data_IF_005831896257
#
_entry.id   IF_005831896257
#
_cell.length_a   1.000
_cell.length_b   1.000
_cell.length_c   1.000
_cell.angle_alpha   90.00
_cell.angle_beta   90.00
_cell.angle_gamma   90.00
#
_symmetry.space_group_name_H-M   'P 1'
#
loop_
_entity.id
_entity.type
_entity.pdbx_description
1 polymer ?
#
# COMPACT_ATOMS: atom_id res chain seq x y z
N UNK A 1 -16.91 1.30 -2.61
CA UNK A 1 -16.49 2.48 -2.86
C UNK A 1 -15.21 2.19 -1.57
N UNK A 2 -15.56 2.02 -0.03
CA UNK A 2 -14.43 2.54 1.00
C UNK A 2 -13.58 1.37 0.37
N UNK A 3 -13.88 -0.42 -0.11
CA UNK A 3 -12.69 -1.10 0.39
C UNK A 3 -11.98 -0.96 -1.06
N UNK A 4 -12.86 -0.36 -2.05
CA UNK A 4 -11.74 -0.25 -2.72
C UNK A 4 -10.72 1.16 -2.64
N UNK A 5 -10.92 1.97 -2.18
CA UNK A 5 -9.75 3.30 -1.35
C UNK A 5 -8.85 2.26 -0.38
N UNK A 6 -9.89 1.44 0.22
CA UNK A 6 -8.14 0.59 1.28
C UNK A 6 -7.24 0.12 0.41
N UNK A 7 -7.84 -1.21 -0.88
CA UNK A 7 -7.46 -1.87 -1.30
C UNK A 7 -6.53 -1.11 -2.31
N UNK A 8 -6.71 0.39 -2.73
CA UNK A 8 -5.95 1.25 -4.05
C UNK A 8 -4.83 1.86 -2.79
N UNK A 9 -5.06 2.27 -1.60
CA UNK A 9 -3.87 2.65 -0.63
C UNK A 9 -3.13 2.38 -0.38
N UNK A 10 -3.22 0.19 -0.06
CA UNK A 10 -1.89 -0.35 0.20
C UNK A 10 -1.83 -1.02 -1.69
N UNK A 11 -1.75 -0.96 -2.34
CA UNK A 11 -1.66 -1.50 -3.67
C UNK A 11 -1.20 -0.05 -4.69
N UNK A 12 0.39 0.39 -3.74
CA UNK A 12 1.28 1.21 -3.85
C UNK A 12 2.45 0.68 -4.94
N UNK A 13 3.42 1.69 -4.93
CA UNK A 13 4.91 1.31 -6.29
C UNK A 13 5.33 0.57 -5.39
N UNK A 14 4.84 -0.09 -4.03
CA UNK A 14 5.77 -1.31 -3.34
C UNK A 14 5.36 -2.47 -3.87
N UNK A 15 3.79 -3.04 -4.20
CA UNK A 15 3.90 -4.19 -4.91
C UNK A 15 4.69 -4.54 -6.37
N UNK A 16 5.21 -3.47 -7.36
CA UNK A 16 5.75 -3.36 -8.34
C UNK A 16 7.21 -3.99 -8.17
N UNK A 17 7.43 -2.60 -6.97
CA UNK A 17 8.89 -2.84 -6.35
C UNK A 17 9.37 -4.56 -5.73
N UNK A 18 8.51 -5.10 -5.39
CA UNK A 18 8.77 -6.10 -4.69
C UNK A 18 9.27 -7.11 -5.03
N UNK A 19 8.62 -7.78 -6.64
CA UNK A 19 9.19 -8.74 -7.01
C UNK A 19 10.82 -8.60 -7.36
N UNK A 20 11.26 -7.91 -7.53
CA UNK A 20 12.61 -7.61 -7.51
C UNK A 20 13.11 -7.59 -6.82
N UNK A 21 12.96 -7.30 -5.27
CA UNK A 21 13.39 -7.08 -3.90
C UNK A 21 13.66 -8.33 -3.69
N UNK A 22 12.56 -9.36 -3.54
CA UNK A 22 12.42 -10.38 -3.00
C UNK A 22 13.07 -11.37 -3.80
N UNK A 23 13.13 -11.54 -4.90
CA UNK A 23 13.69 -12.60 -5.94
C UNK A 23 15.23 -12.88 -5.65
N UNK A 24 15.75 -11.95 -4.48
CA UNK A 24 17.13 -12.98 -4.19
C UNK A 24 17.22 -13.54 -2.89
N UNK A 25 15.64 -13.50 -2.28
CA UNK A 25 15.54 -13.73 -1.26
C UNK A 25 15.10 -15.07 -0.99
N UNK A 26 14.56 -15.73 -2.54
CA UNK A 26 14.13 -16.93 -2.88
C UNK A 26 12.97 -17.34 -2.11
N UNK A 27 12.69 -18.46 -0.91
CA UNK A 27 12.03 -19.14 -0.34
C UNK A 27 11.77 -18.57 1.29
N UNK A 28 12.93 -17.55 1.30
CA UNK A 28 12.65 -16.66 2.63
C UNK A 28 11.48 -15.31 2.30
N UNK A 29 11.24 -14.82 0.56
CA UNK A 29 10.34 -14.15 0.52
C UNK A 29 8.82 -14.63 0.85
N UNK A 30 8.49 -15.80 0.44
CA UNK A 30 7.35 -16.72 0.99
C UNK A 30 6.75 -16.79 2.14
N UNK A 31 8.18 -16.91 3.37
CA UNK A 31 7.96 -17.08 4.59
C UNK A 31 7.72 -15.74 5.11
N UNK A 32 8.43 -14.88 4.68
CA UNK A 32 8.19 -13.21 4.98
C UNK A 32 6.98 -13.01 4.52
N UNK A 33 6.55 -13.13 3.74
CA UNK A 33 5.06 -12.93 3.21
C UNK A 33 4.16 -13.32 4.11
N UNK A 34 4.18 -14.53 4.35
CA UNK A 34 3.02 -14.81 5.70
C UNK A 34 2.77 -14.45 6.62
N UNK A 35 3.97 -14.21 7.01
CA UNK A 35 4.30 -13.41 8.54
C UNK A 35 4.01 -12.01 8.21
N UNK A 36 4.46 -11.25 7.56
CA UNK A 36 3.68 -9.68 7.19
C UNK A 36 2.30 -9.41 7.16
N UNK A 37 1.45 -10.49 6.22
CA UNK A 37 0.10 -11.07 6.37
C UNK A 37 -0.23 -11.21 7.29
N UNK A 38 0.21 -12.32 8.12
CA UNK A 38 -0.45 -12.47 9.85
C UNK A 38 -0.49 -10.94 10.35
N UNK A 39 0.66 -10.56 9.99
CA UNK A 39 1.02 -9.58 11.17
C UNK A 39 -0.32 -8.18 10.90
N UNK A 40 -0.41 -7.65 9.22
CA UNK A 40 -1.31 -6.60 9.02
C UNK A 40 -2.68 -7.47 9.02
N UNK A 41 -3.02 -8.55 8.83
CA UNK A 41 -3.84 -9.15 9.08
C UNK A 41 -4.61 -8.62 10.75
N UNK A 42 -3.99 -9.13 11.76
CA UNK A 42 -3.58 -8.73 13.36
C UNK A 42 -3.76 -7.52 13.31
N UNK A 43 -2.97 -6.46 12.95
CA UNK A 43 -3.29 -5.33 13.23
C UNK A 43 -4.55 -4.32 12.73
N UNK A 44 -4.70 -4.94 11.25
CA UNK A 44 -6.30 -4.69 10.54
C UNK A 44 -7.41 -4.76 11.43
N UNK A 45 -7.53 -6.10 11.67
CA UNK A 45 -8.15 -6.61 13.27
C UNK A 45 -8.61 -5.65 14.19
N UNK A 46 -7.76 -5.16 14.84
CA UNK A 46 -7.05 -4.22 15.99
C UNK A 46 -7.86 -2.98 15.63
N UNK A 47 -7.78 -2.53 14.40
CA UNK A 47 -8.11 -1.01 14.35
C UNK A 47 -9.51 -0.65 13.79
N UNK A 48 -9.76 -2.41 13.13
CA UNK A 48 -11.18 -2.33 12.75
C UNK A 48 -12.27 -2.70 14.17
N UNK A 49 -11.61 -3.20 15.16
CA UNK A 49 -12.17 -3.27 16.39
C UNK A 49 -12.21 -1.94 17.41
N UNK A 50 -11.29 -0.90 17.28
CA UNK A 50 -11.10 0.61 17.58
C UNK A 50 -11.63 1.10 16.95
N UNK A 51 -11.62 1.09 15.40
CA UNK A 51 -13.14 2.06 15.39
C UNK A 51 -14.70 1.83 15.33
N UNK A 52 -14.85 0.63 16.08
CA UNK A 52 -15.93 0.03 16.59
C UNK A 52 -16.87 0.97 17.72
N UNK A 53 -15.38 1.32 18.86
CA UNK A 53 -15.29 1.77 19.85
C UNK A 53 -16.15 3.11 19.95
N UNK A 54 -15.95 3.82 19.34
CA UNK A 54 -16.71 5.19 19.36
C UNK A 54 -17.09 5.55 17.87
N UNK A 55 -18.01 6.71 17.62
CA UNK A 55 -18.27 7.28 16.47
C UNK A 55 -17.59 8.30 15.83
N UNK A 56 -16.68 8.60 16.97
CA UNK A 56 -15.68 9.68 16.55
C UNK A 56 -14.09 9.82 15.41
N UNK A 57 -13.86 8.42 15.64
CA UNK A 57 -12.70 7.74 14.87
C UNK A 57 -11.91 7.11 15.70
N UNK A 58 -10.57 6.86 15.20
CA UNK A 58 -9.81 6.36 16.10
C UNK A 58 -8.86 7.39 16.47
N UNK A 59 -8.74 8.59 16.71
CA UNK A 59 -8.14 9.46 16.59
C UNK A 59 -8.68 10.05 18.34
N UNK A 60 -10.06 10.27 18.08
CA UNK A 60 -10.84 10.37 19.60
C UNK A 60 -10.72 9.65 20.35
N UNK A 61 -10.67 7.92 20.13
CA UNK A 61 -10.61 6.82 20.92
C UNK A 61 -9.27 6.96 21.73
N UNK A 62 -8.22 7.06 20.55
CA UNK A 62 -6.69 7.10 21.31
C UNK A 62 -6.39 8.67 22.14
N UNK A 63 -7.14 9.15 22.08
CA UNK A 63 -7.16 10.77 23.52
C UNK A 63 -8.27 10.57 24.45
N UNK A 64 -9.36 9.47 24.64
CA UNK A 64 -10.12 9.16 25.73
C UNK A 64 -9.19 8.20 26.22
N UNK A 65 -8.45 7.23 25.84
CA UNK A 65 -7.96 6.24 26.67
C UNK A 65 -6.70 6.41 27.08
N UNK A 66 -5.66 7.17 26.49
CA UNK A 66 -4.36 7.20 26.54
C UNK A 66 -4.10 8.46 26.52
N UNK A 67 -5.01 9.72 26.79
CA UNK A 67 -5.34 11.49 27.01
C UNK A 67 -3.96 11.97 25.47
N UNK A 68 -4.34 13.21 25.64
CA UNK A 68 -3.99 14.33 24.83
C UNK A 68 -2.98 13.76 23.81
N UNK A 69 -1.93 13.98 24.79
CA UNK A 69 -0.66 13.90 24.12
C UNK A 69 -0.24 12.88 23.44
N UNK A 70 -0.36 11.49 23.76
CA UNK A 70 -0.63 10.34 23.53
C UNK A 70 -1.35 10.54 22.03
N UNK A 71 -2.34 11.16 22.27
CA UNK A 71 -3.29 11.71 20.95
C UNK A 71 -2.48 12.41 19.60
N UNK A 72 -2.14 13.52 20.29
CA UNK A 72 -1.53 14.79 19.34
C UNK A 72 0.19 13.81 18.33
N UNK A 73 1.27 12.82 19.52
CA UNK A 73 2.05 11.95 19.11
C UNK A 73 1.79 11.44 17.93
N UNK A 74 0.57 10.24 18.04
CA UNK A 74 0.14 9.36 17.29
C UNK A 74 -0.08 10.12 15.97
N UNK A 75 -1.18 11.65 15.82
CA UNK A 75 -1.50 12.16 14.76
C UNK A 75 -0.27 12.86 14.24
N UNK A 76 0.48 13.23 14.57
CA UNK A 76 1.95 14.21 14.15
C UNK A 76 2.76 12.93 13.24
N UNK A 77 2.87 11.92 13.77
CA UNK A 77 3.76 10.71 13.20
C UNK A 77 2.63 10.09 11.97
N UNK A 78 2.11 10.29 12.28
CA UNK A 78 0.37 9.72 10.94
C UNK A 78 0.51 11.03 10.14
N UNK A 79 0.58 12.11 10.35
CA UNK A 79 0.95 13.15 9.26
C UNK A 79 2.31 13.19 8.49
N UNK A 80 3.16 13.11 9.51
CA UNK A 80 4.27 13.37 8.99
C UNK A 80 5.05 11.92 8.08
N UNK A 81 4.83 10.86 8.38
CA UNK A 81 4.59 9.27 7.63
C UNK A 81 3.62 9.38 6.17
N UNK A 82 2.91 10.66 6.56
CA UNK A 82 1.68 10.34 5.19
C UNK A 82 2.81 11.19 3.98
N UNK A 83 2.95 12.42 4.31
CA UNK A 83 3.77 13.56 3.61
C UNK A 83 5.40 12.91 3.06
N UNK A 84 5.79 12.43 3.94
CA UNK A 84 7.23 11.41 3.58
C UNK A 84 7.33 10.70 2.48
N UNK A 85 5.89 9.49 3.31
CA UNK A 85 5.45 8.51 1.99
C UNK A 85 4.95 9.37 0.23
N UNK A 86 4.13 10.25 0.17
CA UNK A 86 3.84 10.93 -1.03
C UNK A 86 4.89 11.39 -1.57
N UNK A 87 5.98 12.30 -0.79
CA UNK A 87 7.31 12.59 -1.62
C UNK A 87 8.19 11.36 -2.04
N UNK A 88 8.47 10.63 -1.30
CA UNK A 88 9.16 9.03 -2.29
C UNK A 88 8.35 8.49 -3.28
N UNK A 89 7.05 8.21 -2.98
CA UNK A 89 6.52 8.06 -5.02
C UNK A 89 6.16 9.22 -5.78
N UNK A 90 6.08 10.24 -5.68
CA UNK A 90 6.16 11.12 -6.60
C UNK A 90 7.42 11.21 -7.16
N UNK A 91 8.66 10.79 -6.29
CA UNK A 91 10.02 10.96 -6.87
C UNK A 91 10.19 9.16 -7.78
N UNK A 92 9.98 8.38 -6.58
CA UNK A 92 9.93 6.71 -7.59
C UNK A 92 8.65 6.39 -8.87
N UNK A 93 7.78 7.49 -9.02
CA UNK A 93 7.15 7.34 -9.87
C UNK A 93 7.75 8.54 -11.59
N UNK A 94 8.48 10.13 -10.97
CA UNK A 94 9.06 10.43 -12.08
C UNK A 94 10.38 9.82 -12.35
N UNK A 95 10.83 9.43 -11.20
CA UNK A 95 12.23 8.56 -11.72
C UNK A 95 11.74 7.10 -12.72
N UNK A 96 11.03 6.65 -12.75
CA UNK A 96 10.22 5.68 -13.45
C UNK A 96 10.02 5.74 -14.92
N UNK A 97 9.82 7.10 -15.20
CA UNK A 97 10.02 7.57 -16.94
C UNK A 97 11.61 7.52 -17.16
N UNK A 98 12.64 7.35 -16.81
CA UNK A 98 13.78 7.13 -17.16
C UNK A 98 13.93 5.60 -17.86
N UNK A 99 13.12 4.55 -17.98
CA UNK A 99 12.93 3.46 -17.97
C UNK A 99 12.41 4.08 -19.67
N UNK A 100 11.66 5.01 -19.98
CA UNK A 100 10.97 5.03 -21.59
C UNK A 100 12.21 5.68 -22.19
N UNK A 101 12.65 6.86 -21.47
CA UNK A 101 13.63 7.57 -22.25
C UNK A 101 14.99 7.76 -21.24
N UNK A 102 16.41 8.05 -21.53
CA UNK A 102 17.61 8.51 -20.75
C UNK A 102 17.45 9.45 -20.64
N UNK A 103 16.46 10.44 -21.35
CA UNK A 103 16.50 11.97 -21.13
C UNK A 103 15.77 12.43 -19.80
N UNK A 104 14.53 11.25 -19.42
CA UNK A 104 14.19 11.52 -18.44
C UNK A 104 14.89 11.28 -16.95
N UNK A 105 15.98 11.19 -16.40
CA UNK A 105 16.87 10.46 -15.87
C UNK A 105 17.59 11.67 -15.38
N UNK A 106 17.49 11.92 -14.18
CA UNK A 106 18.18 13.40 -13.36
C UNK A 106 17.58 14.01 -12.58
N UNK A 107 18.10 14.94 -11.68
CA UNK A 107 17.47 15.74 -10.82
C UNK A 107 17.01 16.75 -11.51
N UNK A 108 17.43 17.16 -12.73
CA UNK A 108 16.66 18.11 -13.95
C UNK A 108 15.52 17.82 -14.02
N UNK A 109 14.70 16.35 -14.70
CA UNK A 109 13.48 16.24 -14.85
C UNK A 109 12.53 15.59 -13.69
N UNK A 110 13.38 14.48 -12.88
CA UNK A 110 12.89 14.05 -11.91
C UNK A 110 12.02 14.95 -10.99
N UNK A 111 12.85 15.72 -10.59
CA UNK A 111 12.16 16.65 -9.40
C UNK A 111 11.19 17.34 -9.61
N UNK A 112 11.43 18.29 -10.79
CA UNK A 112 9.64 19.06 -11.18
C UNK A 112 8.76 18.17 -11.71
N UNK A 113 9.17 16.88 -12.48
CA UNK A 113 8.30 16.15 -12.69
C UNK A 113 7.57 15.55 -11.07
N UNK A 114 7.97 15.24 -10.21
CA UNK A 114 7.69 14.47 -9.12
C UNK A 114 6.43 15.88 -8.33
N UNK A 115 7.05 17.21 -8.78
CA UNK A 115 6.36 18.49 -7.77
C UNK A 115 4.63 18.02 -8.70
N UNK A 116 5.23 18.03 -9.87
CA UNK A 116 3.75 18.59 -11.11
C UNK A 116 2.99 16.92 -10.92
N UNK A 117 3.37 16.35 -10.36
CA UNK A 117 2.64 15.33 -10.28
C UNK A 117 2.15 14.99 -8.99
N UNK A 118 2.99 15.70 -7.88
CA UNK A 118 1.95 15.97 -6.44
C UNK A 118 1.07 17.11 -6.96
N UNK A 119 1.57 18.17 -7.31
CA UNK A 119 0.14 19.28 -7.49
C UNK A 119 -0.78 19.10 -8.50
N UNK A 120 -0.85 18.44 -9.44
CA UNK A 120 -1.68 17.71 -10.50
C UNK A 120 -3.05 16.73 -9.18
N UNK A 121 -2.26 15.61 -8.41
CA UNK A 121 -3.32 15.22 -7.49
C UNK A 121 -3.99 15.76 -6.43
N UNK A 122 -3.21 16.87 -6.14
CA UNK A 122 -3.70 17.79 -5.26
C UNK A 122 -5.23 18.34 -5.90
N UNK A 123 -4.67 19.24 -6.56
CA UNK A 123 -5.37 19.85 -7.80
C UNK A 123 -6.96 18.94 -8.35
N UNK A 124 -6.66 17.46 -8.47
CA UNK A 124 -7.90 16.76 -8.48
C UNK A 124 -8.66 16.47 -7.00
N UNK A 125 -7.78 16.19 -6.39
CA UNK A 125 -8.73 16.21 -4.80
C UNK A 125 -9.63 17.65 -5.06
N UNK A 126 -9.00 19.08 -4.82
CA UNK A 126 -9.14 20.08 -4.73
C UNK A 126 -11.07 19.91 -5.42
N UNK A 127 -11.01 18.92 -6.52
CA UNK A 127 -12.69 18.82 -7.40
C UNK A 127 -13.55 18.28 -6.35
N UNK A 128 -12.91 17.53 -5.11
CA UNK A 128 -13.96 17.08 -4.36
C UNK A 128 -13.69 15.41 -4.19
N UNK A 129 -14.78 15.18 -3.13
CA UNK A 129 -14.51 13.77 -2.59
C UNK A 129 -14.90 12.67 -3.95
N UNK A 130 -16.02 13.61 -4.77
CA UNK A 130 -16.18 12.38 -5.93
C UNK A 130 -15.48 12.05 -7.28
N UNK A 131 -14.69 13.32 -7.23
CA UNK A 131 -13.59 13.20 -8.70
C UNK A 131 -12.56 12.56 -7.94
N UNK A 132 -12.37 12.94 -6.91
CA UNK A 132 -10.81 11.64 -5.64
C UNK A 132 -11.27 10.32 -5.71
N UNK A 133 -12.47 10.00 -5.80
CA UNK A 133 -12.71 8.80 -5.74
C UNK A 133 -12.90 8.35 -6.70
N UNK A 134 -13.45 8.69 -7.99
CA UNK A 134 -13.31 8.15 -9.39
C UNK A 134 -11.62 7.63 -9.77
N UNK A 135 -11.26 8.80 -9.61
CA UNK A 135 -9.66 8.97 -9.73
C UNK A 135 -9.00 7.72 -9.06
N UNK A 136 -9.32 7.33 -8.10
CA UNK A 136 -8.57 6.53 -7.31
C UNK A 136 -9.15 5.09 -7.78
N UNK A 137 -10.42 4.99 -8.31
CA UNK A 137 -10.84 3.74 -9.04
C UNK A 137 -10.38 3.35 -10.24
N UNK A 138 -10.25 4.43 -10.98
CA UNK A 138 -9.16 4.35 -11.72
C UNK A 138 -7.93 3.99 -11.92
N UNK A 139 -7.27 4.26 -11.00
CA UNK A 139 -5.75 4.07 -10.65
C UNK A 139 -5.55 2.56 -10.28
N UNK A 140 -6.60 2.51 -9.34
CA UNK A 140 -6.48 1.15 -8.51
C UNK A 140 -7.00 -0.21 -9.93
N UNK A 141 -7.72 0.19 -11.23
CA UNK A 141 -7.53 -0.57 -12.37
C UNK A 141 -6.52 -0.76 -12.71
N UNK A 142 -5.90 0.89 -13.40
CA UNK A 142 -4.57 0.30 -14.17
C UNK A 142 -3.72 -0.62 -13.48
N UNK A 143 -3.39 -0.14 -11.96
CA UNK A 143 -2.63 -0.81 -11.28
C UNK A 143 -2.34 -2.51 -11.66
N UNK A 144 -3.59 -2.64 -11.45
CA UNK A 144 -4.09 -4.28 -11.77
C UNK A 144 -4.17 -4.82 -12.46
N UNK A 145 -3.64 -4.30 -14.05
CA UNK A 145 -3.85 -4.79 -15.13
C UNK A 145 -2.08 -5.31 -15.26
N UNK A 146 -1.25 -4.74 -14.68
CA UNK A 146 0.03 -5.15 -15.42
C UNK A 146 0.31 -6.78 -14.38
N UNK A 147 -0.28 -6.81 -12.79
CA UNK A 147 -0.61 -7.78 -12.09
C UNK A 147 -1.00 -9.19 -13.07
N UNK A 148 -2.71 -8.66 -13.59
CA UNK A 148 -3.47 -9.64 -13.84
C UNK A 148 -2.45 -9.90 -14.78
N UNK A 149 -1.94 -9.29 -15.62
CA UNK A 149 -1.19 -10.16 -16.76
C UNK A 149 -0.12 -10.68 -16.58
N UNK A 150 0.72 -10.49 -15.62
CA UNK A 150 1.73 -11.45 -15.07
C UNK A 150 1.01 -12.77 -14.51
N UNK A 151 0.19 -12.61 -14.04
CA UNK A 151 -0.71 -14.16 -13.04
C UNK A 151 -1.09 -14.76 -14.70
N UNK A 152 -1.58 -14.15 -15.73
CA UNK A 152 -2.15 -14.88 -17.11
C UNK A 152 -0.64 -15.26 -17.54
N UNK A 153 0.27 -14.74 -18.36
CA UNK A 153 1.02 -15.40 -19.13
C UNK A 153 1.86 -16.15 -18.01
N UNK A 154 1.86 -16.25 -16.61
CA UNK A 154 2.36 -17.41 -16.23
C UNK A 154 1.25 -18.70 -15.95
N UNK A 155 -0.06 -18.16 -15.86
CA UNK A 155 -1.43 -19.72 -16.26
C UNK A 155 -0.92 -20.58 -17.87
N UNK A 156 -0.94 -19.14 -18.40
CA UNK A 156 -0.56 -20.04 -20.19
C UNK A 156 0.52 -20.39 -20.53
N UNK A 157 1.60 -20.12 -19.90
CA UNK A 157 2.98 -20.39 -20.47
C UNK A 157 3.42 -21.59 -19.65
N UNK A 158 2.86 -21.88 -18.32
CA UNK A 158 3.32 -22.75 -16.96
C UNK A 158 4.52 -22.57 -16.25
N UNK A 159 4.91 -23.30 -15.40
CA UNK A 159 6.21 -23.30 -14.62
C UNK A 159 7.18 -24.10 -15.50
N UNK A 160 7.22 -24.59 -16.70
CA UNK A 160 8.42 -25.51 -17.10
C UNK A 160 8.58 -24.56 -18.78
N UNK A 161 8.37 -23.41 -18.79
CA UNK A 161 8.71 -22.28 -19.86
C UNK A 161 10.11 -22.16 -20.11
N UNK A 162 10.86 -22.29 -20.91
CA UNK A 162 12.22 -21.94 -21.15
C UNK A 162 12.92 -20.19 -20.32
N UNK A 163 11.85 -19.76 -19.99
CA UNK A 163 11.79 -18.22 -19.74
C UNK A 163 12.23 -18.58 -18.27
N UNK A 164 11.74 -20.18 -17.68
CA UNK A 164 11.73 -19.74 -16.33
C UNK A 164 12.84 -20.68 -15.80
N UNK A 165 13.74 -19.36 -15.32
CA UNK A 165 15.21 -20.20 -14.76
C UNK A 165 15.29 -20.75 -13.25
N UNK A 166 14.63 -21.93 -12.32
CA UNK A 166 14.75 -21.42 -11.05
C UNK A 166 15.56 -21.20 -10.65
N UNK A 167 15.46 -19.63 -9.59
CA UNK A 167 16.74 -19.82 -8.31
C UNK A 167 17.48 -20.43 -8.18
N UNK A 168 18.59 -20.33 -7.70
CA UNK A 168 19.36 -21.11 -6.91
C UNK A 168 18.31 -21.84 -5.25
N UNK A 169 18.80 -22.83 -4.91
CA UNK A 169 18.17 -22.87 -3.66
C UNK A 169 19.10 -22.25 -2.28
N UNK A 170 18.17 -20.98 -1.78
CA UNK A 170 18.45 -20.05 -0.84
C UNK A 170 18.10 -20.61 0.56
N UNK A 171 19.29 -20.75 1.35
CA UNK A 171 19.07 -21.39 2.74
C UNK A 171 18.06 -20.44 3.07
N UNK A 172 17.08 -20.99 4.55
CA UNK A 172 16.36 -20.30 5.19
C UNK A 172 17.30 -19.84 6.28
N UNK A 173 17.36 -18.93 6.14
CA UNK A 173 17.71 -17.99 7.03
C UNK A 173 17.30 -16.93 8.65
N UNK A 174 17.36 -16.32 9.43
CA UNK A 174 16.55 -15.56 10.01
C UNK A 174 16.60 -14.39 9.36
N UNK A 175 18.14 -13.85 9.37
CA UNK A 175 18.36 -12.33 8.31
C UNK A 175 17.36 -12.46 7.29
N UNK A 176 17.10 -13.12 6.33
CA UNK A 176 16.62 -13.16 5.52
C UNK A 176 15.37 -13.30 5.56
N UNK A 177 14.45 -14.11 6.44
CA UNK A 177 13.13 -13.65 6.59
C UNK A 177 12.74 -12.36 7.17
N UNK A 178 13.59 -11.85 8.26
CA UNK A 178 13.16 -10.72 8.71
C UNK A 178 12.95 -9.43 7.40
N UNK A 179 14.23 -9.58 6.30
CA UNK A 179 14.45 -8.63 5.39
C UNK A 179 13.02 -8.92 4.45
N UNK A 180 12.47 -10.33 4.08
CA UNK A 180 11.36 -10.26 3.50
C UNK A 180 10.07 -9.92 4.49
N UNK A 181 10.30 -9.98 5.66
CA UNK A 181 9.18 -9.67 6.29
C UNK A 181 8.91 -8.50 6.62
N UNK A 182 10.31 -7.47 6.86
CA UNK A 182 9.83 -5.71 6.92
C UNK A 182 9.56 -5.15 4.82
N UNK A 183 10.22 -5.94 4.34
CA UNK A 183 9.61 -5.13 2.66
C UNK A 183 8.10 -5.87 2.39
N UNK A 184 7.65 -6.94 2.76
CA UNK A 184 6.58 -7.47 2.66
C UNK A 184 6.01 -6.57 3.21
N UNK A 185 5.74 -6.41 4.55
CA UNK A 185 5.33 -5.64 5.44
C UNK A 185 4.98 -3.66 5.50
N UNK A 186 5.67 -3.40 4.48
CA UNK A 186 5.74 -2.32 4.18
C UNK A 186 4.86 -2.36 2.79
N UNK A 187 4.86 -2.74 1.85
CA UNK A 187 4.02 -2.95 0.84
C UNK A 187 2.30 -3.67 1.37
N UNK A 188 1.62 -4.12 2.67
CA UNK A 188 0.88 -4.38 3.14
C UNK A 188 0.13 -3.14 4.15
N UNK A 189 0.96 -1.83 3.98
CA UNK A 189 0.70 -0.79 5.12
C UNK A 189 -0.51 -0.11 4.35
N UNK A 190 -1.02 0.80 4.50
CA UNK A 190 -2.48 1.27 3.59
C UNK A 190 -3.58 1.34 4.02
N UNK A 191 -3.99 0.43 4.99
CA UNK A 191 -5.53 -0.58 5.71
C UNK A 191 -5.91 0.71 6.55
N UNK A 192 -5.03 1.43 7.20
CA UNK A 192 -5.55 2.71 8.02
C UNK A 192 -5.90 3.67 7.79
N UNK A 193 -5.67 3.91 6.07
CA UNK A 193 -6.54 5.16 5.56
C UNK A 193 -7.70 4.85 5.91
N UNK A 194 -9.01 3.31 5.68
CA UNK A 194 -9.96 3.94 5.99
C UNK A 194 -10.38 4.42 7.13
N UNK A 195 -9.63 4.49 8.04
CA UNK A 195 -10.29 5.15 9.80
C UNK A 195 -9.98 6.74 9.66
N UNK A 196 -9.92 6.96 8.38
CA UNK A 196 -9.80 8.40 8.03
C UNK A 196 -11.19 8.85 7.25
N UNK A 197 -12.16 8.20 7.06
CA UNK A 197 -13.19 8.20 5.98
C UNK A 197 -14.33 8.37 6.89
N UNK A 198 -13.98 7.85 7.99
CA UNK A 198 -15.36 8.36 9.10
C UNK A 198 -16.30 8.71 9.22
N UNK A 199 -16.27 10.30 8.63
CA UNK A 199 -17.00 11.44 8.77
C UNK A 199 -18.06 11.00 7.16
N UNK A 200 -17.27 10.64 6.05
CA UNK A 200 -17.46 10.36 4.74
C UNK A 200 -18.50 8.82 4.59
N UNK A 201 -18.11 8.16 4.92
CA UNK A 201 -19.40 6.86 5.06
C UNK A 201 -20.69 6.07 5.86
N UNK A 202 -20.96 6.17 4.50
CA UNK A 202 -22.52 5.50 5.10
C UNK A 202 -22.38 4.14 6.19
N UNK A 203 -22.85 4.67 7.94
CA UNK A 203 -22.83 2.98 8.67
C UNK A 203 -21.35 2.89 8.92
N UNK A 204 -20.45 4.02 9.05
CA UNK A 204 -18.85 3.79 9.79
C UNK A 204 -18.49 2.40 10.59
N UNK A 205 -19.57 1.72 11.22
CA UNK A 205 -19.02 1.00 12.22
C UNK A 205 -19.30 0.22 11.82
N UNK A 206 -20.01 -0.62 10.86
CA UNK A 206 -19.90 -1.62 10.25
C UNK A 206 -19.01 -1.81 9.04
N UNK A 207 -19.14 -0.35 8.39
CA UNK A 207 -18.37 -0.49 6.47
C UNK A 207 -17.02 -0.63 6.61
N UNK A 208 -16.52 0.63 7.82
CA UNK A 208 -15.13 0.44 8.04
C UNK A 208 -14.47 -0.89 8.50
N UNK A 209 -14.63 -1.25 9.26
CA UNK A 209 -14.00 -2.42 9.74
C UNK A 209 -14.24 -3.83 9.04
N UNK A 210 -14.95 -3.77 7.65
CA UNK A 210 -15.34 -4.87 7.02
C UNK A 210 -14.26 -4.31 5.61
N UNK A 211 -14.65 -3.26 5.46
CA UNK A 211 -13.15 -2.45 4.18
C UNK A 211 -12.05 -2.77 4.66
N UNK A 212 -11.23 -2.64 5.69
CA UNK A 212 -10.08 -2.71 6.52
C UNK A 212 -9.88 -4.09 6.07
N UNK A 213 -10.57 -4.97 6.61
CA UNK A 213 -10.47 -6.43 6.95
C UNK A 213 -10.41 -7.48 5.48
N UNK A 214 -11.22 -7.34 4.91
CA UNK A 214 -11.46 -7.49 3.57
C UNK A 214 -10.50 -6.91 2.45
N UNK A 215 -10.30 -5.47 2.61
CA UNK A 215 -8.90 -4.89 1.62
C UNK A 215 -7.47 -5.69 1.96
N UNK A 216 -7.55 -5.75 3.49
CA UNK A 216 -6.06 -6.38 3.73
C UNK A 216 -6.04 -7.79 3.47
N UNK A 217 -6.79 -8.93 3.21
CA UNK A 217 -7.32 -10.07 3.05
C UNK A 217 -7.04 -10.02 1.50
N UNK A 218 -7.71 -9.48 0.96
CA UNK A 218 -7.48 -8.95 -0.53
C UNK A 218 -6.42 -9.10 -1.27
N UNK A 219 -5.44 -8.25 -0.60
CA UNK A 219 -3.99 -7.74 -1.22
C UNK A 219 -3.23 -8.70 -0.71
N UNK A 220 -3.22 -9.20 0.72
CA UNK A 220 -2.39 -9.91 1.11
C UNK A 220 -2.58 -11.26 -0.25
N UNK A 221 -3.41 -12.25 -0.68
CA UNK A 221 -3.82 -13.13 -1.81
C UNK A 221 -3.06 -12.77 -3.09
N UNK A 222 -3.21 -11.35 -3.68
CA UNK A 222 -2.85 -11.15 -4.77
C UNK A 222 -1.55 -10.49 -4.46
#
# INVERSE_FOLDING_TARGET
MTSALVVGSMIGAGIFMLPVSLAPLGINAVVGWILSSVGALTIAFALARLSQLGGDGIQANIERQLGRSVAFLVAWSFWVSNWAAQAALAIAGASALSWISPAYAGPGFVIPAAIGSVAFFTGVNAFGVRASGVASIVTVAIRLLPLAGVVLIFALRGIGSPAYEPLAPIALTPGNIATATALTFFALTGFESATTLVDKVRDPARTIPRAIIVGTLFVAIV
#
